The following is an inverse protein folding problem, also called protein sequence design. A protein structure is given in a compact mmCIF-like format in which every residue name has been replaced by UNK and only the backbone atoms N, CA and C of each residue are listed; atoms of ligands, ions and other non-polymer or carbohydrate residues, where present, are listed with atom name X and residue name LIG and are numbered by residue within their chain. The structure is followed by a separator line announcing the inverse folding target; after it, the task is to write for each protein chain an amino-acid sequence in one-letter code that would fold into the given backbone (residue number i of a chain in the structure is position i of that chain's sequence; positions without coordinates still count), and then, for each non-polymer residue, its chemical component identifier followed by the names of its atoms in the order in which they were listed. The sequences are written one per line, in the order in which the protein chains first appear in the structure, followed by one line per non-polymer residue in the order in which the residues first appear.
data_IF_130060373779
#
_entry.id   IF_130060373779
#
_cell.length_a   1.000
_cell.length_b   1.000
_cell.length_c   1.000
_cell.angle_alpha   90.00
_cell.angle_beta   90.00
_cell.angle_gamma   90.00
#
_symmetry.space_group_name_H-M   'P 1'
#
loop_
_entity.id
_entity.type
_entity.pdbx_description
1 polymer ?
#
# COMPACT_ATOMS: atom_id res chain seq x y z
N UNK A 1 -21.77 -1.78 28.41
CA UNK A 1 -23.48 -1.93 27.82
C UNK A 1 -22.99 -3.08 26.59
N UNK A 2 -23.94 -3.42 26.28
CA UNK A 2 -24.54 -4.94 25.66
C UNK A 2 -24.61 -4.30 24.19
N UNK A 3 -23.92 -3.80 23.64
CA UNK A 3 -24.25 -3.59 22.16
C UNK A 3 -24.27 -4.47 21.02
N UNK A 4 -24.27 -5.69 21.95
CA UNK A 4 -25.14 -6.91 21.26
C UNK A 4 -26.52 -7.35 21.65
N UNK A 5 -26.88 -6.85 22.58
CA UNK A 5 -27.96 -8.03 23.35
C UNK A 5 -29.37 -7.07 23.08
N UNK A 6 -29.51 -6.16 21.79
CA UNK A 6 -30.65 -5.22 21.71
C UNK A 6 -30.89 -5.33 20.24
N UNK A 7 -30.82 -6.36 19.58
CA UNK A 7 -31.86 -6.08 17.91
C UNK A 7 -32.81 -5.47 17.86
N UNK A 8 -33.17 -3.95 18.12
CA UNK A 8 -33.74 -2.88 16.99
C UNK A 8 -33.60 -3.14 15.73
N UNK A 9 -34.51 -3.91 15.07
CA UNK A 9 -35.35 -4.33 12.97
C UNK A 9 -34.35 -3.09 12.42
N UNK A 10 -32.92 -2.82 12.99
CA UNK A 10 -32.29 -2.09 11.50
C UNK A 10 -32.02 -3.45 10.45
N UNK A 11 -32.29 -3.25 9.38
CA UNK A 11 -31.29 -4.35 8.32
C UNK A 11 -29.29 -3.98 8.66
N UNK A 12 -28.90 -4.57 8.87
CA UNK A 12 -27.47 -4.24 9.04
C UNK A 12 -27.18 -4.04 7.41
N UNK A 13 -25.78 -2.89 7.40
CA UNK A 13 -25.00 -2.85 6.23
C UNK A 13 -24.33 -3.46 5.71
N UNK A 14 -24.64 -4.18 4.40
CA UNK A 14 -23.93 -5.19 3.69
C UNK A 14 -23.24 -5.07 2.91
N UNK A 15 -21.32 -4.81 3.31
CA UNK A 15 -20.21 -4.67 2.16
C UNK A 15 -19.59 -5.63 1.87
N UNK A 16 -19.43 -5.79 0.67
CA UNK A 16 -18.46 -6.62 -0.31
C UNK A 16 -16.55 -5.69 -0.08
N UNK A 17 -15.79 -6.37 0.49
CA UNK A 17 -14.47 -5.90 0.41
C UNK A 17 -13.46 -5.89 -0.35
N UNK A 18 -12.85 -5.82 -1.27
CA UNK A 18 -11.45 -6.45 -1.81
C UNK A 18 -10.55 -5.78 -1.90
N UNK A 19 -9.24 -6.62 -0.88
CA UNK A 19 -8.35 -6.22 -0.70
C UNK A 19 -7.16 -6.17 -1.66
N UNK A 20 -6.45 -5.59 -2.35
CA UNK A 20 -5.57 -5.83 -3.22
C UNK A 20 -3.72 -5.63 -2.49
N UNK A 21 -3.35 -6.05 -1.78
CA UNK A 21 -2.38 -5.86 -1.33
C UNK A 21 -1.10 -5.65 -1.90
N UNK A 22 0.15 -4.93 -1.71
CA UNK A 22 1.51 -4.70 -2.61
C UNK A 22 1.96 -6.22 -2.91
N UNK A 23 2.97 -6.64 -3.57
CA UNK A 23 3.16 -7.76 -3.99
C UNK A 23 4.61 -8.80 -2.88
N UNK A 24 4.29 -8.31 -1.85
CA UNK A 24 5.16 -8.94 -1.18
C UNK A 24 4.74 -10.59 -0.56
N UNK A 25 5.56 -11.59 -0.41
CA UNK A 25 5.37 -13.33 -0.54
C UNK A 25 4.95 -13.38 0.47
N UNK A 26 3.63 -12.92 1.26
CA UNK A 26 2.95 -13.21 2.59
C UNK A 26 1.88 -13.75 1.99
N UNK A 27 1.32 -15.42 2.97
CA UNK A 27 1.08 -16.15 2.88
C UNK A 27 -0.98 -15.26 3.02
N UNK A 28 -1.93 -15.69 2.38
CA UNK A 28 -3.27 -15.13 2.68
C UNK A 28 -3.87 -14.94 3.98
N UNK A 29 -3.69 -16.09 4.89
CA UNK A 29 -3.94 -16.21 6.31
C UNK A 29 -3.29 -15.01 6.70
N UNK A 30 -1.90 -14.53 6.93
CA UNK A 30 -1.25 -13.31 7.49
C UNK A 30 -2.42 -11.82 7.43
N UNK A 31 -3.00 -11.96 6.30
CA UNK A 31 -4.06 -10.50 6.02
C UNK A 31 -5.31 -10.54 7.62
N UNK A 32 -5.70 -12.20 7.16
CA UNK A 32 -6.65 -12.18 8.17
C UNK A 32 -6.42 -12.26 9.46
N UNK A 33 -5.10 -13.06 9.80
CA UNK A 33 -4.49 -13.04 11.32
C UNK A 33 -4.17 -11.23 11.78
N UNK A 34 -3.86 -10.50 11.12
CA UNK A 34 -3.77 -8.99 10.68
C UNK A 34 -4.53 -8.30 10.97
N UNK A 35 -5.90 -8.74 10.34
CA UNK A 35 -7.07 -8.11 10.61
C UNK A 35 -7.89 -8.66 11.60
N UNK A 36 -8.08 -9.80 12.32
CA UNK A 36 -8.42 -10.20 13.72
C UNK A 36 -7.52 -9.55 14.54
N UNK A 37 -6.13 -9.90 15.09
CA UNK A 37 -5.73 -8.89 16.18
C UNK A 37 -5.56 -7.75 15.82
N UNK A 38 -5.70 -7.18 15.11
CA UNK A 38 -5.34 -5.50 14.96
C UNK A 38 -6.79 -5.07 15.22
N UNK A 39 -8.06 -5.86 14.30
CA UNK A 39 -9.46 -5.24 14.71
C UNK A 39 -9.69 -5.16 16.20
N UNK A 40 -9.74 -6.64 17.07
CA UNK A 40 -9.78 -6.67 18.19
C UNK A 40 -8.55 -5.47 19.24
N UNK A 41 -7.74 -5.51 18.78
CA UNK A 41 -6.90 -4.04 19.50
C UNK A 41 -7.79 -2.62 18.79
N UNK A 42 -8.37 -2.48 18.51
CA UNK A 42 -8.85 -1.59 17.60
C UNK A 42 -10.44 -1.55 18.58
N UNK A 43 -11.40 -2.48 18.79
CA UNK A 43 -12.17 -2.72 19.41
C UNK A 43 -11.96 -2.71 21.13
N UNK A 44 -11.03 -2.82 21.72
CA UNK A 44 -10.41 -2.50 22.61
C UNK A 44 -10.14 -0.82 22.94
N UNK A 45 -10.05 -0.07 22.15
CA UNK A 45 -9.46 1.42 22.21
C UNK A 45 -10.45 2.43 21.60
N UNK A 46 -11.89 1.51 20.92
CA UNK A 46 -12.58 2.61 20.25
C UNK A 46 -14.19 1.52 20.53
N UNK A 47 -15.15 2.68 20.46
CA UNK A 47 -16.55 2.21 21.00
C UNK A 47 -17.23 0.87 19.50
N UNK A 48 -16.96 -0.18 19.74
CA UNK A 48 -16.63 -1.13 18.93
C UNK A 48 -16.85 -2.43 19.07
N UNK A 49 -17.46 -3.23 18.61
CA UNK A 49 -17.21 -3.98 18.56
C UNK A 49 -17.22 -5.22 16.62
N UNK A 50 -16.22 -5.90 16.70
CA UNK A 50 -15.90 -7.14 15.98
C UNK A 50 -16.20 -8.62 16.50
N UNK A 51 -16.51 -9.38 15.28
CA UNK A 51 -16.72 -10.71 15.19
C UNK A 51 -16.46 -11.10 13.66
N UNK A 52 -15.26 -11.64 13.80
CA UNK A 52 -14.65 -12.57 12.57
C UNK A 52 -14.96 -14.05 12.53
N UNK A 53 -14.83 -14.03 11.13
CA UNK A 53 -15.62 -15.28 11.25
C UNK A 53 -14.97 -15.77 9.49
N UNK A 54 -14.64 -17.44 9.43
CA UNK A 54 -14.35 -17.49 7.93
C UNK A 54 -14.86 -17.13 6.70
N UNK A 55 -14.57 -17.08 5.49
CA UNK A 55 -15.00 -16.75 4.45
C UNK A 55 -15.72 -17.91 3.79
N UNK A 56 -15.79 -17.85 2.38
CA UNK A 56 -16.35 -18.87 1.43
C UNK A 56 -15.09 -19.50 0.59
N UNK A 57 -14.01 -19.28 1.13
CA UNK A 57 -12.13 -19.23 0.62
C UNK A 57 -11.23 -19.06 1.73
N UNK A 58 -9.75 -19.73 1.25
CA UNK A 58 -8.67 -20.00 2.25
C UNK A 58 -8.27 -18.02 2.16
N UNK A 59 -8.35 -17.20 1.52
CA UNK A 59 -7.55 -15.70 1.30
C UNK A 59 -9.30 -15.06 1.79
N UNK A 60 -10.39 -15.86 2.15
CA UNK A 60 -11.49 -14.71 2.52
C UNK A 60 -11.86 -14.86 3.93
N UNK A 61 -12.43 -13.62 4.54
CA UNK A 61 -13.54 -14.00 6.08
C UNK A 61 -14.52 -12.89 6.21
N UNK A 62 -15.67 -13.20 7.14
CA UNK A 62 -16.90 -12.32 7.28
C UNK A 62 -16.28 -11.63 8.51
N UNK A 63 -17.11 -10.27 8.77
CA UNK A 63 -17.19 -9.44 9.98
C UNK A 63 -18.32 -8.83 9.92
N UNK A 64 -18.80 -9.05 11.23
CA UNK A 64 -19.74 -8.48 11.64
C UNK A 64 -19.22 -7.58 12.53
N UNK A 65 -19.70 -6.40 12.23
CA UNK A 65 -19.09 -4.77 12.79
C UNK A 65 -20.61 -4.54 13.81
N UNK A 66 -20.02 -3.91 15.10
CA UNK A 66 -21.24 -3.54 15.98
C UNK A 66 -20.93 -1.89 16.02
N UNK A 67 -21.38 -0.79 15.42
CA UNK A 67 -20.65 0.78 16.10
C UNK A 67 -22.07 1.12 16.73
N UNK A 68 -21.69 2.57 17.32
CA UNK A 68 -22.74 3.14 17.58
C UNK A 68 -23.70 4.05 16.43
N UNK A 69 -23.44 3.71 15.26
CA UNK A 69 -24.13 4.20 13.98
C UNK A 69 -24.80 3.32 13.30
N UNK A 70 -24.70 2.13 13.31
CA UNK A 70 -25.55 0.65 13.77
C UNK A 70 -24.15 -0.51 13.04
N UNK A 71 -25.17 -1.58 12.45
CA UNK A 71 -24.46 -2.75 12.57
C UNK A 71 -23.39 -2.98 10.75
N UNK A 72 -22.98 -3.42 10.78
CA UNK A 72 -22.47 -3.97 9.46
C UNK A 72 -21.90 -5.52 9.26
N UNK A 73 -22.71 -6.13 8.11
CA UNK A 73 -22.00 -7.33 7.76
C UNK A 73 -21.45 -7.62 6.48
N UNK A 74 -19.80 -7.59 6.89
CA UNK A 74 -19.00 -7.11 5.82
C UNK A 74 -18.17 -8.84 5.35
N UNK A 75 -17.86 -9.21 3.82
CA UNK A 75 -17.37 -10.35 3.21
C UNK A 75 -16.10 -9.46 2.51
N UNK A 76 -14.89 -9.67 3.34
CA UNK A 76 -13.72 -9.57 3.02
C UNK A 76 -12.95 -10.45 1.42
N UNK A 77 -12.20 -10.56 1.03
CA UNK A 77 -11.72 -10.64 -0.46
C UNK A 77 -10.25 -10.71 -0.55
N UNK A 78 -9.59 -11.27 -0.06
CA UNK A 78 -7.98 -10.54 -0.69
C UNK A 78 -7.93 -11.24 -2.30
N UNK A 79 -7.66 -10.28 -2.69
CA UNK A 79 -7.01 -10.35 -4.19
C UNK A 79 -5.13 -10.46 -4.28
N UNK A 80 -4.84 -11.64 -4.04
CA UNK A 80 -3.11 -12.03 -3.92
C UNK A 80 -2.45 -12.23 -5.15
N UNK A 81 -1.97 -11.76 -5.77
CA UNK A 81 -0.98 -12.08 -7.12
C UNK A 81 0.84 -11.62 -6.98
N UNK A 82 1.12 -12.05 -5.20
CA UNK A 82 2.33 -12.15 -4.86
C UNK A 82 3.10 -13.54 -5.49
N UNK A 83 2.43 -14.39 -5.66
CA UNK A 83 2.61 -15.51 -6.15
C UNK A 83 3.17 -14.98 -8.22
N UNK A 84 2.92 -14.23 -8.84
CA UNK A 84 3.25 -13.58 -10.14
C UNK A 84 4.93 -12.68 -9.75
N UNK A 85 5.40 -12.46 -8.49
CA UNK A 85 6.56 -11.52 -8.20
C UNK A 85 8.00 -13.07 -7.76
N UNK A 86 8.86 -12.71 -8.52
CA UNK A 86 9.94 -13.39 -8.66
C UNK A 86 10.63 -13.17 -7.40
N UNK A 87 11.19 -14.25 -6.87
CA UNK A 87 12.12 -14.07 -5.79
C UNK A 87 10.95 -14.49 -4.35
N UNK A 88 9.94 -14.77 -4.69
CA UNK A 88 9.16 -15.43 -3.34
C UNK A 88 9.50 -16.95 -2.69
N UNK A 89 10.74 -17.47 -3.54
CA UNK A 89 10.88 -19.11 -3.44
C UNK A 89 12.69 -18.64 -3.42
N UNK A 90 13.30 -19.09 -2.45
CA UNK A 90 14.91 -19.16 -2.47
C UNK A 90 15.61 -18.63 -3.30
N UNK A 91 15.83 -17.53 -3.91
CA UNK A 91 16.75 -17.45 -5.10
C UNK A 91 18.13 -17.09 -4.62
N UNK A 92 19.17 -17.97 -5.35
CA UNK A 92 20.43 -17.69 -5.40
C UNK A 92 20.60 -16.17 -5.53
N UNK A 93 21.78 -15.92 -4.51
CA UNK A 93 21.71 -14.56 -4.51
C UNK A 93 22.52 -13.55 -5.51
N UNK A 94 23.30 -14.19 -7.00
CA UNK A 94 23.30 -13.76 -8.14
C UNK A 94 22.02 -13.47 -9.04
N UNK A 95 20.71 -13.88 -9.59
CA UNK A 95 19.79 -13.72 -9.69
C UNK A 95 18.95 -12.12 -9.31
N UNK A 96 19.34 -12.27 -7.92
CA UNK A 96 18.45 -11.46 -7.11
C UNK A 96 19.54 -9.59 -7.11
N UNK A 97 20.54 -10.05 -7.37
CA UNK A 97 21.11 -8.90 -7.01
C UNK A 97 20.99 -8.22 -9.10
N UNK A 98 21.02 -9.09 -9.82
CA UNK A 98 20.76 -9.11 -11.14
C UNK A 98 19.62 -8.28 -11.48
N UNK A 99 18.42 -8.81 -10.86
CA UNK A 99 17.20 -8.67 -11.22
C UNK A 99 16.93 -6.36 -10.26
N UNK A 100 18.02 -6.40 -9.01
CA UNK A 100 18.11 -5.30 -8.42
C UNK A 100 18.48 -4.28 -9.45
N UNK A 101 20.15 -4.81 -10.08
CA UNK A 101 20.61 -3.66 -10.78
C UNK A 101 19.80 -3.42 -12.25
N UNK A 102 19.12 -4.26 -12.81
CA UNK A 102 18.45 -4.11 -14.13
C UNK A 102 16.96 -3.33 -13.19
N UNK A 103 16.66 -3.34 -12.12
CA UNK A 103 14.80 -2.28 -11.98
C UNK A 103 15.92 -1.16 -11.82
N UNK A 104 17.06 -0.37 -11.12
CA UNK A 104 17.42 0.33 -11.18
C UNK A 104 18.16 1.17 -12.15
N UNK A 105 18.47 0.28 -12.96
CA UNK A 105 19.06 1.25 -14.83
C UNK A 105 18.00 1.13 -15.35
N UNK A 106 16.81 0.58 -15.30
CA UNK A 106 15.18 0.88 -16.01
C UNK A 106 14.95 2.13 -15.29
N UNK A 107 15.04 2.54 -13.88
CA UNK A 107 14.79 4.04 -13.34
C UNK A 107 15.65 4.84 -13.74
N UNK A 108 17.27 4.65 -13.61
CA UNK A 108 17.79 5.64 -13.80
C UNK A 108 17.89 6.02 -15.67
N UNK A 109 18.10 4.97 -16.51
CA UNK A 109 17.63 5.19 -18.26
C UNK A 109 16.70 5.82 -18.68
N UNK A 110 15.82 5.94 -17.84
CA UNK A 110 14.00 6.57 -18.07
C UNK A 110 13.75 7.66 -17.51
N UNK A 111 14.98 8.22 -17.20
CA UNK A 111 14.87 9.33 -15.96
C UNK A 111 13.53 9.21 -14.56
N UNK A 112 13.32 8.05 -14.31
CA UNK A 112 12.29 7.92 -13.92
C UNK A 112 12.29 8.40 -12.43
N UNK A 113 13.55 7.75 -12.13
CA UNK A 113 14.31 7.95 -10.83
C UNK A 113 14.53 9.08 -10.43
N UNK A 114 14.71 10.58 -11.48
CA UNK A 114 15.64 11.61 -10.84
C UNK A 114 13.49 12.08 -11.01
N UNK A 115 12.74 11.93 -11.38
CA UNK A 115 11.70 12.61 -11.43
C UNK A 115 10.57 12.28 -9.90
N UNK A 116 11.09 10.84 -9.48
CA UNK A 116 10.61 10.43 -8.53
C UNK A 116 11.57 11.38 -7.11
N UNK A 117 12.58 11.43 -7.09
CA UNK A 117 13.42 12.11 -6.42
C UNK A 117 13.05 13.70 -6.27
N UNK A 118 12.56 14.67 -7.43
CA UNK A 118 11.90 15.80 -7.09
C UNK A 118 10.49 15.69 -6.72
N UNK A 119 9.59 14.53 -7.12
CA UNK A 119 8.53 14.52 -6.02
C UNK A 119 8.71 14.44 -4.90
N UNK A 120 9.29 13.28 -4.32
CA UNK A 120 9.90 12.65 -2.72
C UNK A 120 10.95 12.21 -2.84
N UNK A 121 11.58 13.21 -2.26
CA UNK A 121 13.30 12.37 -1.85
C UNK A 121 13.40 11.70 -1.29
N UNK A 122 12.37 11.41 0.08
CA UNK A 122 12.42 10.80 1.10
C UNK A 122 12.06 9.27 0.66
N UNK A 123 11.19 9.20 0.12
CA UNK A 123 10.49 8.02 -0.32
C UNK A 123 11.19 7.02 -1.72
N UNK A 124 12.36 8.07 -2.31
CA UNK A 124 13.56 7.57 -3.38
C UNK A 124 14.52 6.72 -2.35
N UNK A 125 15.21 7.88 -1.31
CA UNK A 125 16.27 7.31 -0.44
C UNK A 125 15.76 6.48 0.55
N UNK A 126 14.20 5.91 0.82
CA UNK A 126 14.15 5.07 1.73
C UNK A 126 14.00 3.39 0.94
N UNK A 127 13.83 3.88 -0.80
CA UNK A 127 14.02 2.69 -1.60
C UNK A 127 15.60 2.15 -1.53
N UNK A 128 16.43 3.58 -1.53
CA UNK A 128 17.74 3.04 -2.16
C UNK A 128 18.43 3.16 -1.15
N UNK A 129 18.62 3.79 0.07
CA UNK A 129 19.64 3.63 1.14
C UNK A 129 20.16 2.34 2.03
N UNK A 130 19.04 1.21 1.94
CA UNK A 130 19.15 -0.10 2.45
C UNK A 130 19.90 -0.79 1.26
N UNK A 131 19.80 -1.10 0.44
CA UNK A 131 20.46 -1.92 -0.54
C UNK A 131 21.38 -1.15 -0.71
N UNK A 132 22.22 0.15 -0.84
CA UNK A 132 23.30 0.83 -1.10
C UNK A 132 24.57 0.54 0.43
N UNK A 133 23.62 0.72 1.44
CA UNK A 133 24.34 0.29 2.25
C UNK A 133 25.03 -1.23 2.64
N UNK A 134 24.03 -1.94 2.79
CA UNK A 134 24.43 -3.54 2.09
C UNK A 134 25.31 -3.79 1.20
N UNK A 135 25.23 -3.35 -0.09
CA UNK A 135 26.03 -3.37 -0.84
C UNK A 135 27.94 -2.62 -0.63
N UNK A 136 27.50 -1.58 0.17
CA UNK A 136 29.05 -1.25 0.51
C UNK A 136 29.34 -2.15 1.74
N UNK A 137 28.69 -2.67 2.72
CA UNK A 137 29.36 -3.18 3.62
C UNK A 137 29.97 -4.63 3.03
N UNK A 138 29.25 -5.46 1.91
CA UNK A 138 29.37 -6.46 1.22
C UNK A 138 31.08 -6.04 0.57
N UNK A 139 31.26 -4.98 0.07
CA UNK A 139 32.48 -4.59 -0.80
C UNK A 139 33.45 -4.00 0.40
N UNK A 140 33.63 -3.64 1.52
CA UNK A 140 33.99 -3.86 2.79
C UNK A 140 34.58 -5.14 3.11
N UNK A 141 33.73 -6.03 3.53
CA UNK A 141 33.77 -7.33 3.55
C UNK A 141 34.87 -8.47 2.88
N UNK A 142 34.61 -8.15 1.86
CA UNK A 142 35.80 -8.30 0.27
C UNK A 142 36.88 -7.84 0.58
N UNK A 143 36.82 -6.58 0.51
CA UNK A 143 38.23 -5.74 0.72
C UNK A 143 39.26 -5.94 1.95
N UNK A 144 38.37 -6.20 2.86
CA UNK A 144 38.92 -6.50 4.37
C UNK A 144 39.61 -8.16 4.33
N UNK A 145 38.76 -9.12 3.58
CA UNK A 145 39.28 -10.57 3.34
C UNK A 145 40.52 -10.42 2.35
N UNK A 146 40.41 -9.53 1.22
CA UNK A 146 41.56 -9.61 0.20
C UNK A 146 42.77 -9.15 1.00
N UNK A 147 42.80 -8.17 1.68
CA UNK A 147 44.04 -7.26 2.43
C UNK A 147 44.32 -8.20 3.57
N UNK A 148 43.52 -9.04 4.03
CA UNK A 148 43.73 -10.60 4.72
C UNK A 148 44.33 -11.24 4.00
N UNK A 149 44.15 -12.03 2.83
CA UNK A 149 44.38 -12.37 2.55
C UNK A 149 46.01 -12.42 1.86
N UNK A 150 46.08 -11.38 1.58
CA UNK A 150 47.54 -10.61 1.13
C UNK A 150 48.36 -10.66 2.41
N UNK A 151 48.31 -10.15 3.48
CA UNK A 151 48.64 -10.02 4.65
C UNK A 151 49.22 -11.86 5.05
N UNK A 152 48.17 -12.73 5.21
CA UNK A 152 48.71 -14.02 5.52
C UNK A 152 49.79 -14.78 4.14
N UNK A 153 49.33 -14.71 3.27
CA UNK A 153 49.93 -14.88 1.93
C UNK A 153 51.52 -14.68 2.16
N UNK A 154 51.49 -13.62 2.75
CA UNK A 154 52.96 -12.39 2.78
C UNK A 154 53.57 -13.60 4.16
N UNK A 155 53.20 -14.01 5.27
CA UNK A 155 52.90 -14.61 6.54
C UNK A 155 53.15 -16.00 6.64
N UNK A 156 52.96 -16.84 5.44
CA UNK A 156 53.01 -18.10 5.19
C UNK A 156 52.82 -18.83 3.94
N UNK A 157 52.42 -20.28 3.85
CA UNK A 157 52.30 -20.62 2.23
C UNK A 157 51.25 -19.46 1.66
N UNK A 158 51.52 -18.96 0.16
CA UNK A 158 50.66 -18.01 -0.27
C UNK A 158 49.07 -18.60 -0.80
N UNK A 159 49.19 -19.70 -1.18
CA UNK A 159 47.94 -20.47 -1.48
C UNK A 159 47.14 -20.92 -0.27
N UNK A 160 47.90 -21.03 0.74
CA UNK A 160 46.90 -20.88 2.34
C UNK A 160 46.72 -20.07 3.01
N UNK A 161 47.52 -18.52 2.50
CA UNK A 161 47.13 -17.50 2.72
C UNK A 161 45.76 -16.88 1.94
N UNK A 162 45.73 -17.08 1.02
CA UNK A 162 44.98 -16.67 -0.10
C UNK A 162 43.57 -17.59 0.22
N UNK A 163 43.82 -19.09 0.53
CA UNK A 163 42.67 -19.50 1.30
C UNK A 163 41.66 -19.23 2.22
N UNK A 164 42.88 -19.06 2.83
CA UNK A 164 41.88 -18.35 4.66
C UNK A 164 41.26 -16.81 4.54
N UNK A 165 41.75 -16.33 3.41
CA UNK A 165 41.42 -14.66 3.70
C UNK A 165 40.26 -14.80 2.64
N UNK A 166 39.74 -15.72 1.74
CA UNK A 166 39.18 -15.71 1.08
C UNK A 166 37.59 -16.27 1.64
N UNK A 167 38.04 -17.79 2.58
CA UNK A 167 36.94 -18.40 3.55
C UNK A 167 36.44 -17.26 4.63
N UNK A 168 37.55 -16.40 4.79
CA UNK A 168 36.82 -15.49 6.14
C UNK A 168 36.06 -14.43 5.28
N UNK A 169 36.71 -14.07 4.21
CA UNK A 169 35.71 -12.88 3.35
C UNK A 169 34.16 -14.01 2.81
N UNK A 170 34.12 -14.92 2.50
CA UNK A 170 33.11 -15.51 2.38
C UNK A 170 31.86 -15.88 3.57
N UNK A 171 32.48 -15.79 4.60
CA UNK A 171 32.14 -15.92 6.25
C UNK A 171 31.44 -14.60 6.69
N UNK A 172 32.43 -13.63 6.08
CA UNK A 172 31.97 -12.18 6.19
C UNK A 172 30.66 -12.00 5.89
N UNK A 173 30.81 -12.50 4.06
CA UNK A 173 29.76 -12.36 3.50
C UNK A 173 28.66 -12.92 3.42
N UNK A 174 28.47 -14.41 4.30
CA UNK A 174 27.24 -15.07 4.66
C UNK A 174 26.75 -13.89 6.06
N UNK A 175 27.45 -13.20 6.36
CA UNK A 175 26.78 -12.52 7.46
C UNK A 175 26.04 -11.35 7.19
N UNK A 176 26.53 -10.48 5.74
CA UNK A 176 25.99 -9.69 5.39
C UNK A 176 24.24 -10.38 4.70
N UNK A 177 23.19 -10.42 5.63
CA UNK A 177 22.23 -10.65 5.48
C UNK A 177 21.32 -9.89 4.56
N UNK A 178 20.28 -9.77 3.44
CA UNK A 178 19.57 -8.62 2.82
C UNK A 178 18.63 -9.67 3.26
N UNK A 179 18.19 -8.52 3.64
CA UNK A 179 16.48 -9.08 3.95
C UNK A 179 15.60 -9.14 2.75
N UNK A 180 14.55 -10.20 3.01
CA UNK A 180 13.64 -10.62 2.03
C UNK A 180 12.73 -9.11 1.40
N UNK A 181 13.18 -8.92 0.35
CA UNK A 181 13.22 -7.65 -0.58
C UNK A 181 11.89 -7.11 -0.36
N UNK A 182 11.70 -6.05 0.34
CA UNK A 182 10.27 -5.21 0.29
C UNK A 182 10.08 -4.25 -1.03
N UNK A 183 10.38 -4.93 -2.14
CA UNK A 183 10.27 -4.42 -3.59
C UNK A 183 10.58 -5.21 -4.78
N UNK A 184 10.31 -5.90 -4.52
CA UNK A 184 10.71 -7.37 -5.53
C UNK A 184 9.35 -7.18 -6.62
N UNK A 185 8.22 -6.73 -6.15
CA UNK A 185 7.05 -6.54 -7.05
C UNK A 185 7.68 -5.49 -7.72
N UNK A 186 8.29 -3.96 -7.29
CA UNK A 186 8.52 -3.26 -8.37
C UNK A 186 9.07 -3.33 -9.56
N UNK A 187 10.14 -4.74 -9.33
CA UNK A 187 11.13 -5.36 -10.19
C UNK A 187 10.23 -5.92 -11.19
N UNK A 188 8.89 -6.76 -10.88
CA UNK A 188 8.29 -7.33 -11.61
C UNK A 188 7.47 -5.95 -12.85
N UNK A 189 7.49 -4.83 -12.30
CA UNK A 189 6.29 -3.76 -12.58
C UNK A 189 7.83 -3.08 -13.91
N UNK A 190 8.41 -2.63 -13.25
CA UNK A 190 10.02 -1.95 -13.93
C UNK A 190 10.14 -2.99 -14.97
N UNK A 191 9.83 -4.24 -15.04
CA UNK A 191 10.51 -4.91 -16.12
C UNK A 191 10.09 -4.70 -17.67
N UNK A 192 8.95 -4.04 -17.41
CA UNK A 192 7.86 -4.17 -18.18
C UNK A 192 7.62 -3.09 -18.55
N UNK A 193 8.61 -2.04 -18.02
CA UNK A 193 8.37 -0.06 -18.28
C UNK A 193 7.37 0.53 -17.47
N UNK A 194 6.80 -0.47 -16.63
CA UNK A 194 5.38 0.12 -16.34
C UNK A 194 4.19 -0.77 -17.31
N UNK A 195 4.21 -1.39 -18.24
CA UNK A 195 3.60 -1.98 -18.81
C UNK A 195 3.02 -3.47 -17.79
N UNK A 196 1.29 -3.79 -18.15
CA UNK A 196 1.38 -5.00 -17.32
C UNK A 196 1.90 -5.92 -18.26
N UNK A 197 2.34 -7.14 -17.43
CA UNK A 197 2.97 -8.52 -17.81
C UNK A 197 1.61 -9.33 -18.57
N UNK A 198 1.43 -10.30 -19.30
CA UNK A 198 0.63 -11.02 -19.40
C UNK A 198 0.07 -11.91 -18.17
N UNK A 199 0.71 -12.13 -17.43
CA UNK A 199 0.35 -12.83 -15.90
C UNK A 199 -0.38 -12.27 -15.36
N UNK A 200 0.25 -11.07 -15.16
CA UNK A 200 -0.73 -10.00 -14.56
C UNK A 200 -2.16 -9.55 -15.37
N UNK A 201 -1.89 -9.29 -16.46
CA UNK A 201 -3.61 -8.83 -16.65
C UNK A 201 -4.28 -10.20 -17.17
N UNK A 202 -4.08 -11.22 -17.19
CA UNK A 202 -4.81 -12.64 -16.98
C UNK A 202 -5.48 -12.66 -15.44
N UNK A 203 -4.59 -12.19 -14.33
CA UNK A 203 -4.57 -12.05 -13.05
C UNK A 203 -6.03 -10.77 -12.83
N UNK A 204 -5.36 -9.90 -13.32
CA UNK A 204 -6.80 -8.62 -13.62
C UNK A 204 -7.36 -8.86 -13.71
N UNK A 205 -7.75 -10.05 -14.96
CA UNK A 205 -8.93 -10.55 -15.03
C UNK A 205 -10.00 -11.03 -14.85
N UNK A 206 -9.25 -12.17 -14.22
CA UNK A 206 -9.95 -12.91 -12.97
C UNK A 206 -10.44 -11.90 -11.55
N UNK A 207 -9.65 -10.63 -11.31
CA UNK A 207 -10.10 -10.02 -10.22
C UNK A 207 -11.42 -9.13 -10.95
N UNK A 208 -11.37 -8.85 -12.04
CA UNK A 208 -12.44 -8.47 -12.68
C UNK A 208 -14.01 -9.14 -12.94
N UNK A 209 -13.87 -10.46 -12.70
CA UNK A 209 -14.92 -11.41 -13.24
C UNK A 209 -15.32 -11.47 -11.34
N UNK A 210 -14.36 -11.14 -10.54
CA UNK A 210 -14.80 -11.35 -9.23
C UNK A 210 -15.73 -10.10 -8.81
N UNK A 211 -14.84 -9.07 -9.01
CA UNK A 211 -15.92 -7.97 -8.81
C UNK A 211 -17.12 -8.23 -9.49
N UNK A 212 -17.46 -8.09 -10.64
CA UNK A 212 -18.30 -7.97 -11.93
C UNK A 212 -19.60 -8.87 -11.17
N UNK A 213 -19.12 -10.30 -10.53
CA UNK A 213 -20.01 -10.72 -9.75
C UNK A 213 -20.34 -10.36 -8.34
N UNK A 214 -19.57 -9.84 -7.95
CA UNK A 214 -20.04 -9.13 -6.47
C UNK A 214 -20.86 -8.12 -6.68
N UNK A 215 -21.03 -7.44 -7.83
CA UNK A 215 -22.09 -6.52 -8.40
C UNK A 215 -23.53 -6.54 -8.11
N UNK A 216 -23.36 -7.89 -8.47
CA UNK A 216 -24.84 -8.55 -8.66
C UNK A 216 -25.51 -9.22 -7.84
N UNK A 217 -24.56 -8.88 -6.26
CA UNK A 217 -24.87 -9.54 -4.67
C UNK A 217 -25.81 -8.48 -4.50
N UNK A 218 -26.19 -9.10 -3.09
CA UNK A 218 -27.68 -7.57 -2.36
C UNK A 218 -26.15 -7.12 -1.52
N UNK A 219 -25.39 -6.25 -1.75
CA UNK A 219 -25.05 -5.62 -0.86
C UNK A 219 -25.12 -3.88 -1.01
N UNK A 220 -24.53 -3.44 0.00
CA UNK A 220 -24.92 -1.91 -0.03
C UNK A 220 -23.75 -1.14 -0.75
N UNK A 221 -22.75 -1.53 -0.11
CA UNK A 221 -21.57 -1.01 -1.05
C UNK A 221 -20.35 -2.24 -1.38
N UNK A 222 -19.47 -1.74 -2.41
CA UNK A 222 -18.73 -2.76 -3.05
C UNK A 222 -17.23 -1.97 -2.70
N UNK A 223 -16.33 -2.05 -1.93
CA UNK A 223 -14.95 -1.11 -1.30
C UNK A 223 -13.71 -2.14 -1.77
N UNK A 224 -13.06 -1.55 -2.85
CA UNK A 224 -12.07 -1.67 -2.53
C UNK A 224 -10.86 -1.07 -2.44
N UNK A 225 -9.94 -2.29 -1.79
CA UNK A 225 -9.10 -1.21 -0.81
C UNK A 225 -7.21 -1.61 -1.53
N UNK A 226 -7.10 -1.13 -1.92
CA UNK A 226 -5.53 -1.02 -2.50
C UNK A 226 -4.45 -0.57 -1.64
N UNK A 227 -3.41 -1.57 -1.24
CA UNK A 227 -2.54 -1.14 -0.06
C UNK A 227 -1.22 -0.94 -0.94
N UNK A 228 -0.15 -0.25 -0.72
CA UNK A 228 0.59 -0.13 -1.41
C UNK A 228 0.97 -0.06 -2.81
N UNK A 229 1.85 -1.06 -4.02
CA UNK A 229 1.87 -1.23 -5.04
C UNK A 229 0.39 -1.65 -5.56
N UNK A 230 -0.18 -2.35 -4.46
CA UNK A 230 -1.75 -2.81 -5.21
C UNK A 230 -2.59 -1.77 -4.92
N UNK A 231 -2.44 -0.46 -4.49
CA UNK A 231 -3.12 0.61 -5.25
C UNK A 231 -3.40 0.81 -6.38
N UNK A 232 -2.05 0.69 -7.39
CA UNK A 232 -2.57 1.02 -9.05
C UNK A 232 -3.04 0.11 -9.45
N UNK A 233 -2.73 -1.21 -9.05
CA UNK A 233 -3.94 -2.28 -9.51
C UNK A 233 -5.29 -2.40 -9.82
N UNK A 234 -5.57 -1.49 -8.21
CA UNK A 234 -6.77 -1.08 -7.26
C UNK A 234 -7.58 -0.19 -8.62
N UNK A 235 -7.06 0.65 -8.89
CA UNK A 235 -7.21 1.69 -9.77
C UNK A 235 -7.01 1.35 -11.33
N UNK A 236 -6.50 0.64 -11.33
CA UNK A 236 -6.70 -0.20 -12.97
C UNK A 236 -7.68 -1.42 -12.85
N UNK A 237 -7.98 -1.89 -11.95
CA UNK A 237 -9.24 -2.97 -11.66
C UNK A 237 -10.76 -2.07 -11.87
N UNK A 238 -10.59 -0.90 -11.24
CA UNK A 238 -12.27 -0.14 -10.70
C UNK A 238 -12.24 0.37 -12.36
N UNK A 239 -11.13 0.65 -13.07
CA UNK A 239 -11.24 1.57 -14.28
C UNK A 239 -11.68 0.58 -15.54
N UNK A 240 -11.45 -0.55 -15.56
CA UNK A 240 -11.51 -1.69 -16.19
C UNK A 240 -13.31 -2.31 -16.01
N UNK A 241 -13.61 -2.15 -14.43
CA UNK A 241 -15.16 -2.55 -14.22
C UNK A 241 -15.65 -1.48 -14.54
N UNK A 242 -15.73 -0.10 -14.32
CA UNK A 242 -16.50 0.84 -15.41
C UNK A 242 -16.14 0.78 -16.95
N UNK A 243 -15.09 0.72 -17.41
CA UNK A 243 -15.18 0.47 -18.68
C UNK A 243 -16.19 -0.79 -19.34
N UNK A 244 -16.22 -1.74 -18.52
CA UNK A 244 -16.97 -2.76 -18.46
C UNK A 244 -18.51 -2.81 -18.96
N UNK A 245 -18.59 -1.23 -18.71
CA UNK A 245 -20.13 -0.90 -18.28
C UNK A 245 -20.35 -1.70 -16.69
N UNK A 246 -21.71 -1.27 -15.72
CA UNK A 246 -21.96 -1.01 -14.51
C UNK A 246 -23.63 -1.30 -15.13
N UNK A 247 -24.24 -2.93 -14.15
CA UNK A 247 -25.40 -2.80 -14.26
C UNK A 247 -26.16 -1.71 -13.21
N UNK A 248 -27.88 -1.46 -13.96
CA UNK A 248 -28.77 -0.68 -13.54
C UNK A 248 -28.78 -0.30 -11.57
N UNK A 249 -28.89 -1.25 -11.53
CA UNK A 249 -29.45 -1.92 -9.74
C UNK A 249 -27.97 -1.98 -9.67
N UNK A 250 -27.35 -1.52 -8.71
CA UNK A 250 -25.54 -2.10 -8.16
C UNK A 250 -25.64 -0.91 -6.67
N UNK A 251 -24.70 -1.52 -5.93
CA UNK A 251 -24.16 -1.30 -4.82
C UNK A 251 -23.62 0.08 -5.28
N UNK A 252 -23.56 0.91 -4.05
CA UNK A 252 -22.64 1.93 -4.32
C UNK A 252 -21.07 1.21 -4.44
N UNK A 253 -20.14 2.06 -4.99
CA UNK A 253 -18.72 1.51 -5.36
C UNK A 253 -18.17 2.64 -4.97
N UNK A 254 -16.89 2.00 -3.74
CA UNK A 254 -15.64 2.56 -3.61
C UNK A 254 -14.09 2.02 -3.74
N UNK A 255 -13.83 3.27 -3.59
CA UNK A 255 -11.84 3.23 -3.72
C UNK A 255 -10.95 3.69 -2.64
N UNK A 256 -10.33 2.74 -1.92
CA UNK A 256 -9.75 3.40 -0.92
C UNK A 256 -8.15 2.57 -1.02
N UNK A 257 -7.30 3.72 -1.49
CA UNK A 257 -6.02 3.59 -1.59
C UNK A 257 -5.07 3.81 -0.18
N UNK A 258 -4.40 3.04 0.01
CA UNK A 258 -3.62 3.08 1.59
C UNK A 258 -2.11 3.32 1.09
N UNK A 259 -1.45 4.15 1.85
CA UNK A 259 0.20 4.28 1.42
C UNK A 259 0.40 4.14 0.11
N UNK A 260 0.13 5.04 -1.35
CA UNK A 260 -0.19 4.55 -2.49
C UNK A 260 1.51 4.75 -2.60
N UNK A 261 1.56 3.73 -4.25
CA UNK A 261 2.98 3.80 -4.56
C UNK A 261 3.30 3.88 -6.24
N UNK A 262 1.89 4.79 -6.68
CA UNK A 262 1.66 4.77 -7.61
C UNK A 262 2.60 5.42 -8.79
N UNK A 263 3.31 6.57 -8.30
CA UNK A 263 4.23 7.17 -9.26
C UNK A 263 5.54 6.33 -9.22
N UNK A 264 5.83 5.01 -8.57
CA UNK A 264 6.55 4.06 -9.09
C UNK A 264 6.06 3.17 -10.08
N UNK A 265 4.71 3.19 -10.49
CA UNK A 265 4.74 2.78 -11.63
C UNK A 265 4.15 3.59 -13.08
N UNK A 266 3.63 4.88 -12.46
CA UNK A 266 2.43 5.54 -13.67
C UNK A 266 3.77 6.62 -14.20
N UNK A 267 4.99 6.94 -13.73
CA UNK A 267 6.32 7.47 -14.03
C UNK A 267 7.18 6.40 -15.20
N UNK A 268 6.66 5.32 -15.28
CA UNK A 268 7.71 4.50 -16.53
C UNK A 268 7.19 5.07 -17.50
N UNK A 269 7.74 4.98 -18.76
CA UNK A 269 7.32 5.30 -19.99
C UNK A 269 6.24 4.66 -20.56
N UNK A 270 6.01 3.07 -19.91
CA UNK A 270 5.05 2.63 -20.95
C UNK A 270 3.78 1.74 -20.13
N UNK A 271 4.15 3.14 -18.97
CA UNK A 271 3.22 3.25 -17.84
C UNK A 271 1.58 3.43 -18.69
N UNK A 272 1.29 3.65 -19.46
CA UNK A 272 -0.12 3.85 -20.21
C UNK A 272 -1.05 3.57 -19.74
N UNK A 273 -1.59 2.43 -19.67
CA UNK A 273 -2.43 1.92 -18.72
C UNK A 273 -3.01 2.66 -18.09
N UNK A 274 -1.94 2.39 -16.38
CA UNK A 274 -2.47 2.84 -15.58
C UNK A 274 -2.48 4.32 -15.65
N UNK A 275 -2.12 5.10 -16.21
CA UNK A 275 -2.42 6.76 -16.61
C UNK A 275 -3.51 7.04 -17.18
N UNK A 276 -3.74 6.40 -17.69
CA UNK A 276 -5.13 6.51 -18.51
C UNK A 276 -6.43 5.90 -17.35
N UNK A 277 -6.25 4.83 -16.85
CA UNK A 277 -7.12 4.28 -15.64
C UNK A 277 -7.26 5.55 -14.48
N UNK A 278 -5.42 5.86 -14.31
CA UNK A 278 -6.53 7.50 -13.79
C UNK A 278 -6.53 8.42 -14.03
N UNK A 279 -6.78 8.84 -14.95
CA UNK A 279 -7.62 10.18 -15.61
C UNK A 279 -8.87 9.76 -15.95
N UNK A 280 -9.41 8.31 -16.35
CA UNK A 280 -10.36 7.46 -16.34
C UNK A 280 -11.57 8.06 -14.72
N UNK A 281 -10.71 7.05 -13.77
CA UNK A 281 -11.20 7.50 -12.87
C UNK A 281 -11.11 8.78 -11.95
N UNK A 282 -10.59 9.77 -12.04
CA UNK A 282 -9.90 10.91 -11.73
C UNK A 282 -11.73 11.81 -12.01
N UNK A 283 -12.34 11.49 -12.84
CA UNK A 283 -13.75 12.25 -13.09
C UNK A 283 -14.62 11.18 -12.97
N UNK A 284 -14.74 9.81 -12.85
CA UNK A 284 -15.88 9.51 -12.72
C UNK A 284 -16.52 9.70 -10.93
N UNK A 285 -17.94 9.82 -11.76
CA UNK A 285 -19.00 10.24 -10.68
C UNK A 285 -19.96 8.99 -9.85
N UNK A 286 -19.59 7.98 -10.79
CA UNK A 286 -19.88 6.73 -10.07
C UNK A 286 -19.34 5.74 -9.44
N UNK A 287 -18.93 6.69 -8.56
CA UNK A 287 -17.62 5.49 -7.52
C UNK A 287 -17.07 6.91 -6.86
N UNK A 288 -16.80 6.56 -6.02
CA UNK A 288 -16.18 7.34 -4.56
C UNK A 288 -15.03 7.15 -4.53
N UNK A 289 -13.52 8.00 -4.56
CA UNK A 289 -12.76 7.34 -4.44
C UNK A 289 -11.43 8.06 -2.73
N UNK A 290 -10.90 7.81 -1.94
CA UNK A 290 -10.01 7.99 -1.11
C UNK A 290 -8.81 7.23 -0.81
N UNK A 291 -7.66 8.47 -0.97
CA UNK A 291 -6.50 8.22 -0.83
C UNK A 291 -6.34 8.27 0.81
N UNK A 292 -5.64 7.76 1.31
CA UNK A 292 -4.74 7.85 2.80
C UNK A 292 -3.51 7.21 2.87
N UNK A 293 -2.72 8.59 3.41
CA UNK A 293 -1.13 8.44 3.74
C UNK A 293 -0.52 9.52 4.24
N UNK A 294 0.46 9.05 5.56
CA UNK A 294 0.69 9.80 6.06
C UNK A 294 2.62 10.56 5.43
N UNK A 295 2.73 11.27 5.78
CA UNK A 295 4.13 12.09 5.81
C UNK A 295 5.34 11.11 6.62
N UNK A 296 4.91 10.49 8.06
CA UNK A 296 5.66 9.85 8.55
C UNK A 296 6.38 8.44 7.73
N UNK A 297 5.22 8.19 6.51
CA UNK A 297 5.49 7.12 5.90
C UNK A 297 6.35 7.08 4.70
N UNK A 298 7.74 6.81 5.25
CA UNK A 298 9.18 6.52 4.21
C UNK A 298 8.92 6.09 2.54
N UNK A 299 7.38 5.09 3.10
CA UNK A 299 6.90 3.73 1.85
C UNK A 299 6.68 4.53 0.56
N UNK A 300 6.00 5.61 0.66
CA UNK A 300 4.51 5.69 0.25
C UNK A 300 4.94 7.31 -0.54
N UNK A 301 4.05 8.08 -1.24
CA UNK A 301 4.22 9.24 -2.17
C UNK A 301 3.17 9.77 -1.12
N UNK A 302 3.55 9.93 0.12
CA UNK A 302 1.84 10.63 0.53
C UNK A 302 1.58 12.02 0.34
N UNK A 303 0.25 12.04 0.32
CA UNK A 303 -0.22 12.97 0.29
C UNK A 303 0.07 13.78 -1.02
N UNK A 304 0.00 12.97 -2.22
CA UNK A 304 0.78 13.24 -3.16
C UNK A 304 -0.47 12.68 -4.07
N UNK A 305 -1.55 13.83 -4.84
CA UNK A 305 -2.00 13.17 -5.39
C UNK A 305 -2.02 12.20 -6.66
N UNK A 306 -2.31 11.01 -7.06
CA UNK A 306 -1.32 10.08 -8.21
C UNK A 306 -1.83 10.29 -9.33
N UNK A 307 -2.98 11.45 -9.45
CA UNK A 307 -3.45 11.69 -11.02
C UNK A 307 -2.88 12.68 -10.82
N UNK A 308 -2.61 13.72 -10.54
CA UNK A 308 -2.23 14.80 -11.14
C UNK A 308 -0.53 14.89 -11.43
N UNK A 309 0.21 14.14 -9.64
CA UNK A 309 1.41 14.08 -9.71
C UNK A 309 2.02 13.27 -11.70
N UNK A 310 0.95 12.40 -11.79
CA UNK A 310 1.23 11.30 -13.03
C UNK A 310 0.55 12.36 -14.50
N UNK A 311 0.47 13.61 -14.57
CA UNK A 311 0.41 14.46 -15.40
C UNK A 311 -0.55 14.32 -16.06
N UNK A 312 -1.80 13.29 -15.76
CA UNK A 312 -2.69 13.11 -16.69
C UNK A 312 -4.35 13.46 -15.34
N UNK A 313 -4.32 15.16 -14.90
CA UNK A 313 -5.64 15.44 -14.18
C UNK A 313 -6.71 15.99 -15.43
N UNK A 314 -7.56 14.60 -15.40
CA UNK A 314 -8.86 15.91 -16.45
C UNK A 314 -9.26 16.94 -15.46
N UNK A 315 -9.78 17.78 -16.64
CA UNK A 315 -10.54 18.89 -15.98
C UNK A 315 -11.80 18.45 -15.31
N UNK A 316 -12.03 19.09 -14.20
CA UNK A 316 -13.17 18.60 -13.32
C UNK A 316 -13.00 17.70 -12.71
N UNK A 317 -11.18 17.09 -12.23
CA UNK A 317 -11.26 16.19 -11.31
C UNK A 317 -11.92 16.02 -9.96
N UNK A 318 -12.36 15.14 -9.86
CA UNK A 318 -13.34 14.78 -8.41
C UNK A 318 -12.55 13.93 -7.63
N UNK A 319 -11.30 13.14 -7.72
CA UNK A 319 -10.66 11.94 -7.24
C UNK A 319 -9.27 11.85 -7.05
N UNK A 320 -8.66 11.79 -6.42
CA UNK A 320 -8.75 11.17 -5.12
C UNK A 320 -9.20 12.41 -4.06
N UNK A 321 -9.98 11.92 -3.07
CA UNK A 321 -10.17 12.81 -1.52
C UNK A 321 -9.00 12.30 -1.11
N UNK A 322 -7.49 13.03 -0.91
CA UNK A 322 -6.62 12.99 -0.24
C UNK A 322 -6.38 13.26 1.00
N UNK A 323 -6.18 12.41 2.06
CA UNK A 323 -6.37 11.99 3.44
C UNK A 323 -4.87 11.94 4.35
N UNK A 324 -4.94 12.57 5.22
CA UNK A 324 -4.06 12.12 6.32
C UNK A 324 -4.19 11.30 7.20
N UNK A 325 -3.05 10.03 7.47
CA UNK A 325 -3.50 9.46 8.82
C UNK A 325 -2.77 10.02 9.89
N UNK A 326 -1.70 10.77 9.90
CA UNK A 326 -1.21 11.54 10.78
C UNK A 326 -0.88 10.72 11.77
N UNK A 327 0.16 9.92 11.07
CA UNK A 327 0.64 8.83 12.12
C UNK A 327 1.53 9.31 13.88
N UNK A 328 1.83 10.93 13.44
CA UNK A 328 2.67 11.27 14.66
C UNK A 328 0.90 11.98 15.58
N UNK A 329 0.07 12.13 15.00
CA UNK A 329 -1.12 12.59 16.58
C UNK A 329 -1.70 11.31 16.73
N UNK A 330 -2.28 10.30 15.85
CA UNK A 330 -3.21 9.28 15.90
C UNK A 330 -2.66 8.12 16.59
N UNK A 331 -0.93 8.11 16.09
CA UNK A 331 -0.50 6.33 17.52
C UNK A 331 0.16 7.08 18.46
N UNK A 332 0.32 6.57 19.63
CA UNK A 332 0.86 6.39 21.10
C UNK A 332 2.48 6.96 20.90
N UNK A 333 3.26 7.83 21.54
CA UNK A 333 4.19 7.75 21.81
C UNK A 333 5.10 6.16 21.91
N UNK A 334 4.47 5.22 22.74
CA UNK A 334 4.76 3.75 22.88
C UNK A 334 4.56 3.20 21.49
N UNK A 335 3.77 3.33 20.59
CA UNK A 335 3.29 2.63 19.16
C UNK A 335 4.44 3.08 18.52
N UNK A 336 4.86 4.46 18.55
CA UNK A 336 5.61 5.36 17.09
C UNK A 336 6.90 4.67 17.88
N UNK A 337 7.40 4.79 18.58
CA UNK A 337 8.70 3.93 19.20
C UNK A 337 9.05 2.96 19.14
N UNK A 338 8.05 1.86 18.78
CA UNK A 338 8.10 0.74 18.20
C UNK A 338 8.52 0.41 17.02
N UNK A 339 7.50 1.24 16.14
CA UNK A 339 7.90 1.77 14.64
C UNK A 339 9.04 2.29 14.28
N UNK A 340 9.93 3.12 15.27
CA UNK A 340 11.15 3.55 14.80
C UNK A 340 11.87 2.37 14.01
N UNK A 341 12.64 2.89 13.04
CA UNK A 341 13.49 2.03 12.25
C UNK A 341 13.07 1.44 11.78
N UNK A 342 11.50 0.58 11.55
CA UNK A 342 11.04 -0.34 10.76
C UNK A 342 10.16 0.33 9.76
N UNK A 343 10.11 0.74 8.31
CA UNK A 343 9.73 1.03 7.62
C UNK A 343 8.51 0.60 7.24
N UNK A 344 8.96 -1.11 6.57
CA UNK A 344 7.85 -1.74 6.64
C UNK A 344 6.57 -1.98 7.48
N UNK A 345 6.95 -2.40 8.87
CA UNK A 345 5.56 -2.10 9.69
C UNK A 345 4.52 -0.98 9.91
N UNK A 346 5.82 0.38 9.64
CA UNK A 346 5.05 1.44 9.42
C UNK A 346 3.83 1.76 8.29
N UNK A 347 4.22 1.29 7.74
CA UNK A 347 3.83 0.86 6.41
C UNK A 347 3.01 0.36 6.02
N UNK A 348 2.72 -0.75 6.63
CA UNK A 348 1.86 -1.73 6.96
C UNK A 348 0.45 -0.57 8.25
N UNK A 349 0.82 -0.10 8.43
CA UNK A 349 0.39 0.67 10.24
C UNK A 349 -1.53 0.94 9.33
N UNK A 350 -1.20 0.98 8.02
CA UNK A 350 -2.89 1.66 7.70
C UNK A 350 -3.86 0.88 7.77
N UNK A 351 -3.63 -0.65 7.81
CA UNK A 351 -3.87 -2.00 7.99
C UNK A 351 -4.20 -2.21 9.29
N UNK A 352 -4.06 -1.22 10.24
CA UNK A 352 -3.70 -2.01 11.90
C UNK A 352 -4.26 -0.60 12.27
N UNK A 353 -4.78 -1.11 13.69
CA UNK A 353 -5.00 -0.40 14.78
C UNK A 353 -4.49 0.94 15.19
N UNK A 354 -5.41 2.57 15.62
CA UNK A 354 -4.85 2.93 16.25
C UNK A 354 -5.36 3.71 17.67
N UNK A 355 -4.34 4.38 18.19
CA UNK A 355 -4.61 4.67 19.91
C UNK A 355 -5.66 5.94 19.61
N UNK A 356 -5.70 6.74 18.64
CA UNK A 356 -6.64 7.97 18.67
C UNK A 356 -6.63 8.07 16.97
N UNK A 357 -7.51 7.13 16.44
CA UNK A 357 -7.91 7.27 14.80
C UNK A 357 -8.30 8.41 13.98
N UNK A 358 -8.43 9.68 14.63
CA UNK A 358 -9.09 10.95 14.50
C UNK A 358 -10.14 10.40 12.94
N UNK A 359 -9.79 11.06 12.13
CA UNK A 359 -10.43 10.67 10.72
C UNK A 359 -10.24 9.53 10.23
N UNK A 360 -9.06 8.28 10.47
CA UNK A 360 -8.96 7.41 9.93
C UNK A 360 -8.81 6.51 10.69
N UNK A 361 -9.57 5.27 10.35
CA UNK A 361 -9.64 4.18 11.50
C UNK A 361 -10.24 2.97 10.37
N UNK A 362 -9.45 1.81 9.68
CA UNK A 362 -9.43 0.97 8.69
C UNK A 362 -10.65 0.24 8.90
N UNK A 363 -11.07 -0.48 10.32
CA UNK A 363 -12.10 -1.26 10.99
C UNK A 363 -13.57 -0.36 11.02
N UNK A 364 -13.05 1.10 11.53
CA UNK A 364 -14.62 1.83 10.59
C UNK A 364 -15.07 1.80 9.06
N UNK A 365 -14.28 1.66 8.52
CA UNK A 365 -14.22 1.86 7.29
C UNK A 365 -14.65 0.71 6.47
N UNK A 366 -13.91 -0.52 6.72
CA UNK A 366 -14.34 -1.64 6.08
C UNK A 366 -15.51 -2.31 6.79
N UNK A 367 -15.66 -2.25 8.53
CA UNK A 367 -16.59 -2.66 9.13
C UNK A 367 -17.62 -2.39 9.71
N UNK A 368 -17.68 -0.63 9.32
CA UNK A 368 -18.80 0.17 10.06
C UNK A 368 -20.12 0.60 8.88
N UNK A 369 -21.40 1.28 9.49
CA UNK A 369 -22.48 1.15 9.01
C UNK A 369 -22.76 1.73 7.81
N UNK A 370 -21.41 3.03 7.67
CA UNK A 370 -21.42 4.06 6.41
C UNK A 370 -20.78 3.56 5.08
N UNK A 371 -21.41 4.00 4.26
CA UNK A 371 -20.49 4.09 2.85
C UNK A 371 -19.23 4.99 2.88
N UNK A 372 -18.30 4.77 2.03
CA UNK A 372 -17.16 5.67 2.11
C UNK A 372 -17.38 6.93 1.46
N UNK A 373 -18.17 7.33 1.05
CA UNK A 373 -18.90 8.51 0.42
C UNK A 373 -19.35 9.42 1.74
N UNK A 374 -19.86 9.03 2.52
CA UNK A 374 -20.24 9.43 3.92
C UNK A 374 -19.23 9.81 5.14
N UNK A 375 -17.98 9.19 4.99
CA UNK A 375 -16.73 9.40 5.82
C UNK A 375 -16.50 10.58 6.01
N UNK A 376 -15.80 11.47 4.97
CA UNK A 376 -15.29 12.78 5.08
C UNK A 376 -15.57 13.81 4.63
N UNK A 377 -16.88 14.47 5.15
CA UNK A 377 -18.01 15.14 4.85
C UNK A 377 -17.22 16.92 4.78
N UNK A 378 -17.35 17.15 3.99
CA UNK A 378 -16.66 18.72 3.65
C UNK A 378 -15.00 18.94 3.50
N UNK A 379 -14.14 17.56 3.17
CA UNK A 379 -13.14 18.12 2.90
C UNK A 379 -13.40 17.84 1.44
N UNK A 380 -12.30 18.58 0.70
CA UNK A 380 -12.16 19.23 -0.44
C UNK A 380 -10.55 18.20 -0.66
N UNK A 381 -10.43 18.47 -2.21
CA UNK A 381 -9.33 18.11 -3.02
C UNK A 381 -8.33 18.87 -2.59
N UNK A 382 -6.83 17.96 -2.66
CA UNK A 382 -5.22 18.16 -2.46
C UNK A 382 -5.26 19.09 -3.69
N UNK A 383 -5.21 20.25 -4.15
CA UNK A 383 -4.93 20.59 -5.74
C UNK A 383 -3.35 21.01 -5.79
N UNK A 384 -2.69 21.14 -4.68
CA UNK A 384 -0.99 21.59 -4.48
C UNK A 384 -0.23 20.42 -3.75
N UNK A 385 0.51 19.96 -4.54
CA UNK A 385 1.78 19.24 -2.77
C UNK A 385 2.43 20.47 -2.47
N UNK A 386 1.41 19.95 -0.95
CA UNK A 386 2.29 20.73 0.10
C UNK A 386 3.70 20.69 0.40
N UNK A 387 4.53 21.76 0.21
CA UNK A 387 5.82 21.67 0.83
C UNK A 387 5.95 22.51 1.46
N UNK A 388 5.36 21.88 2.50
CA UNK A 388 5.75 23.24 4.00
C UNK A 388 4.80 23.00 5.48
N UNK A 389 5.46 23.23 6.72
CA UNK A 389 5.24 22.65 7.72
C UNK A 389 3.65 23.92 8.32
N UNK A 390 2.43 23.01 8.56
CA UNK A 390 1.28 23.13 9.62
C UNK A 390 0.40 23.82 8.59
N UNK A 391 -1.30 24.08 8.92
CA UNK A 391 -1.75 23.26 9.77
C UNK A 391 -3.02 23.23 9.49
N UNK A 392 -3.66 22.06 10.57
CA UNK A 392 -5.00 21.58 10.18
C UNK A 392 -5.78 23.17 10.72
N UNK A 393 -6.25 23.41 9.80
CA UNK A 393 -7.22 24.77 9.87
C UNK A 393 -9.02 24.27 9.45
N UNK A 394 -10.01 23.89 10.04
CA UNK A 394 -11.12 23.69 9.56
C UNK A 394 -11.28 25.11 8.76
N UNK A 395 -11.99 24.90 7.44
CA UNK A 395 -12.87 26.57 7.59
C UNK A 395 -13.85 26.89 8.20
N UNK A 396 -13.07 28.20 9.24
CA UNK A 396 -14.17 28.72 9.75
C UNK A 396 -15.22 29.54 8.85
N UNK A 397 -16.23 29.42 9.31
CA UNK A 397 -17.50 29.99 8.69
C UNK A 397 -17.50 31.34 8.57
N UNK A 398 -17.50 32.01 7.29
CA UNK A 398 -17.85 33.08 7.58
C UNK A 398 -19.08 33.56 7.43
N UNK A 399 -19.45 33.87 8.71
CA UNK A 399 -20.42 34.64 9.33
C UNK A 399 -20.74 35.94 8.39
N UNK A 400 -22.05 36.17 7.55
CA UNK A 400 -22.46 36.85 7.17
C UNK A 400 -23.01 38.44 8.01
N UNK A 401 -21.76 39.03 7.99
CA UNK A 401 -22.32 40.62 8.79
C UNK A 401 -23.50 40.98 7.48
N UNK A 402 -24.52 41.51 8.11
CA UNK A 402 -25.37 42.58 7.80
C UNK A 402 -25.50 43.87 8.00
N UNK A 403 -25.26 44.44 6.98
CA UNK A 403 -25.27 46.46 7.14
C UNK A 403 -25.41 46.75 5.74
N UNK A 404 -26.39 46.85 5.49
CA UNK A 404 -27.36 47.94 5.28
C UNK A 404 -27.69 49.04 4.12
#
# INVERSE_FOLDING_TARGET
MDLLAEPKLRRPFRRRVFLIPGGEPVPPAFYRELYLRQGTAQADLAEMALALRPGRGPASWRVAGAMEAGFCDTEVELLPWADLVPGAAGQAILPALAGRLGTLWIYLATGTLLRLFRLRPVAVLAILVPPAVLSGLAALALGAGLLLAQALAALIWPPAGWLAGLLLAGVLLLRVRFPPLPFADLGLLARQRGALSPALAERMGRFRAALSEALRSECDELLVVGHSTGAALAVSLMADLLRGGLPGRRPALALLTLGQRVPLLSFLPEARQVRRDLNALAAAAELTWVDVSAREDPLCFALCDPVSVSGVAPEGQLWPLAISAALAETLSPARRRRLRGRPGLRHLQYLCAYDRPGDYDVFRVTAGPRPLAERFPGRGRIDRVSSGQGTTGAPRAEAQRPVR
#
